data_IF_449252932244
#
_entry.id   IF_449252932244
#
_cell.length_a   1.000
_cell.length_b   1.000
_cell.length_c   1.000
_cell.angle_alpha   90.00
_cell.angle_beta   90.00
_cell.angle_gamma   90.00
#
_symmetry.space_group_name_H-M   'P 1'
#
loop_
_entity.id
_entity.type
_entity.pdbx_description
1 polymer ?
#
# COMPACT_ATOMS: atom_id res chain seq x y z
N UNK A 1 39.38 14.01 19.03
CA UNK A 1 38.73 13.24 19.63
C UNK A 1 37.80 12.04 19.05
N UNK A 2 37.39 10.89 19.48
CA UNK A 2 36.68 10.11 18.18
C UNK A 2 35.64 9.98 18.49
N UNK A 3 34.37 9.78 17.77
CA UNK A 3 33.16 9.62 17.74
C UNK A 3 32.60 8.68 17.89
N UNK A 4 31.91 8.51 19.38
CA UNK A 4 31.24 7.10 19.93
C UNK A 4 30.10 6.38 19.16
N UNK A 5 29.63 6.94 17.95
CA UNK A 5 28.26 6.48 17.43
C UNK A 5 29.30 6.11 16.14
N UNK A 6 30.32 6.55 15.28
CA UNK A 6 30.81 6.19 13.62
C UNK A 6 32.42 6.10 13.55
N UNK A 7 32.85 6.09 15.03
CA UNK A 7 34.33 6.40 14.98
C UNK A 7 35.32 7.03 14.40
N UNK A 8 34.63 8.02 13.52
CA UNK A 8 35.41 9.12 12.70
C UNK A 8 36.30 10.24 13.96
N UNK A 9 37.57 10.38 13.56
CA UNK A 9 37.94 11.43 14.04
C UNK A 9 37.38 12.92 13.59
N UNK A 10 37.54 13.57 15.12
CA UNK A 10 37.14 14.53 14.96
C UNK A 10 37.77 15.50 15.52
N UNK A 11 37.73 17.12 15.65
CA UNK A 11 38.18 17.99 16.38
C UNK A 11 38.35 17.81 17.88
N UNK A 12 38.68 18.21 18.63
CA UNK A 12 38.48 18.33 19.92
C UNK A 12 37.55 19.15 20.74
N UNK A 13 37.68 20.02 20.00
CA UNK A 13 35.79 20.78 20.33
C UNK A 13 34.87 21.01 19.62
N UNK A 14 34.97 19.70 18.67
CA UNK A 14 33.50 19.49 17.96
C UNK A 14 32.13 19.55 19.23
N UNK A 15 31.10 19.77 18.56
CA UNK A 15 29.79 19.95 19.48
C UNK A 15 29.33 18.75 18.44
N UNK A 16 29.21 18.27 17.25
CA UNK A 16 28.76 17.05 17.04
C UNK A 16 29.35 17.24 15.87
N UNK A 17 29.33 15.65 15.73
CA UNK A 17 29.90 14.81 14.43
C UNK A 17 29.43 15.51 13.20
N UNK A 18 30.35 16.12 12.05
CA UNK A 18 29.68 15.97 10.82
C UNK A 18 29.59 15.10 9.53
N UNK A 19 30.05 13.64 10.30
CA UNK A 19 29.87 12.36 9.27
C UNK A 19 28.40 12.09 9.96
N UNK A 20 27.87 11.65 10.86
CA UNK A 20 26.61 11.07 11.26
C UNK A 20 25.90 11.80 12.05
N UNK A 21 26.02 13.25 12.17
CA UNK A 21 25.28 13.99 12.75
C UNK A 21 25.12 13.66 14.65
N UNK A 22 25.88 13.13 15.22
CA UNK A 22 25.56 12.84 16.63
C UNK A 22 26.14 14.15 17.19
N UNK A 23 25.28 14.66 18.29
CA UNK A 23 26.03 15.36 19.10
C UNK A 23 26.42 14.76 20.26
N UNK A 24 27.54 15.65 20.51
CA UNK A 24 28.87 15.56 21.35
C UNK A 24 28.83 15.77 22.69
N UNK A 25 28.41 15.68 23.81
CA UNK A 25 28.34 16.71 24.69
C UNK A 25 30.11 16.91 25.14
N UNK A 26 30.17 18.13 25.41
CA UNK A 26 31.84 18.05 25.84
C UNK A 26 32.09 17.97 27.20
N UNK A 27 32.91 17.45 27.43
CA UNK A 27 32.89 17.02 28.97
C UNK A 27 32.92 18.51 30.10
N UNK A 28 32.22 18.47 30.66
CA UNK A 28 32.37 20.03 31.22
C UNK A 28 33.24 19.67 32.48
N UNK A 29 34.51 20.19 32.81
CA UNK A 29 35.37 20.81 34.00
C UNK A 29 34.60 20.31 35.68
N UNK A 30 34.61 19.27 35.93
CA UNK A 30 34.34 19.41 37.02
C UNK A 30 35.05 20.26 38.04
N UNK A 31 34.04 21.19 38.50
CA UNK A 31 34.64 21.84 39.17
C UNK A 31 34.68 21.67 40.51
N UNK A 32 35.88 20.74 41.62
CA UNK A 32 35.44 20.87 43.08
C UNK A 32 34.91 21.91 43.65
N UNK A 33 33.39 22.46 43.72
CA UNK A 33 33.25 22.99 44.84
C UNK A 33 33.32 22.98 46.29
N UNK A 34 34.21 24.11 47.18
CA UNK A 34 34.70 23.57 48.35
C UNK A 34 32.93 23.25 49.56
N UNK A 35 33.38 22.83 50.19
CA UNK A 35 31.76 22.61 50.75
C UNK A 35 32.25 23.15 52.30
N UNK A 36 31.10 24.68 51.70
CA UNK A 36 30.73 25.34 52.72
C UNK A 36 29.33 24.66 53.16
N UNK A 37 29.35 23.82 54.56
CA UNK A 37 27.83 23.95 55.52
C UNK A 37 27.08 25.26 55.57
N UNK A 38 26.03 25.28 54.78
CA UNK A 38 24.58 26.62 54.97
C UNK A 38 24.40 26.25 55.92
N UNK A 39 23.53 27.02 56.87
CA UNK A 39 22.52 26.99 57.72
C UNK A 39 20.90 26.43 57.33
N UNK A 40 20.44 25.83 57.78
CA UNK A 40 19.16 24.86 57.33
C UNK A 40 18.66 26.27 57.25
N UNK A 41 17.97 27.05 56.39
CA UNK A 41 16.82 28.14 56.56
C UNK A 41 15.59 27.12 55.53
N UNK A 42 15.02 26.87 56.56
CA UNK A 42 13.05 26.33 56.10
C UNK A 42 12.94 27.39 55.21
N UNK A 43 12.72 27.28 54.23
CA UNK A 43 12.55 28.51 53.43
C UNK A 43 10.61 28.11 53.24
N UNK A 44 9.71 29.30 53.14
CA UNK A 44 8.41 28.62 53.43
C UNK A 44 7.78 28.39 51.76
N UNK A 45 7.29 27.17 51.87
CA UNK A 45 6.80 26.53 50.89
C UNK A 45 5.98 27.39 49.86
N UNK A 46 6.21 28.35 48.84
CA UNK A 46 5.77 28.96 48.02
C UNK A 46 4.74 27.98 47.36
N UNK A 47 3.96 27.54 47.26
CA UNK A 47 3.40 26.83 46.08
C UNK A 47 3.04 27.85 45.44
N UNK A 48 3.83 27.07 43.92
CA UNK A 48 3.56 27.77 42.80
C UNK A 48 2.05 28.04 42.25
N UNK A 49 1.60 29.13 42.08
CA UNK A 49 0.33 29.03 41.24
C UNK A 49 0.60 28.21 39.86
N UNK A 50 -0.13 27.08 40.03
CA UNK A 50 -0.92 25.78 38.92
C UNK A 50 -1.19 27.07 37.68
N UNK A 51 -0.43 27.24 36.83
CA UNK A 51 -0.62 27.87 35.50
C UNK A 51 -1.60 26.78 34.90
N UNK A 52 -3.13 26.95 34.95
CA UNK A 52 -3.44 25.76 34.16
C UNK A 52 -3.25 26.28 32.88
N UNK A 53 -2.58 25.68 31.74
CA UNK A 53 -2.56 25.79 30.85
C UNK A 53 -3.91 25.96 30.09
N UNK A 54 -4.06 26.57 29.06
CA UNK A 54 -5.23 27.00 28.54
C UNK A 54 -5.58 26.02 27.63
N UNK A 55 -6.69 25.20 28.05
CA UNK A 55 -7.35 24.02 26.71
C UNK A 55 -6.57 24.06 25.52
N UNK A 56 -5.61 23.39 24.79
CA UNK A 56 -4.90 23.39 23.55
C UNK A 56 -6.03 23.33 22.84
N UNK A 57 -6.73 24.24 22.08
CA UNK A 57 -7.61 24.05 21.18
C UNK A 57 -7.28 22.68 20.25
N UNK A 58 -7.72 21.89 20.23
CA UNK A 58 -7.69 20.41 19.82
C UNK A 58 -8.14 21.38 18.11
N UNK A 59 -6.59 21.15 17.33
CA UNK A 59 -7.04 21.47 16.17
C UNK A 59 -7.94 20.32 15.36
N UNK A 60 -9.28 21.00 15.13
CA UNK A 60 -10.03 19.76 14.17
C UNK A 60 -9.55 18.52 13.18
N UNK A 61 -9.22 17.20 14.25
CA UNK A 61 -8.78 16.77 13.13
C UNK A 61 -9.29 16.68 12.30
N UNK A 62 -8.12 16.41 11.08
CA UNK A 62 -8.66 15.96 9.45
C UNK A 62 -10.00 15.36 9.50
N UNK A 63 -11.08 15.95 8.76
CA UNK A 63 -12.24 14.81 8.99
C UNK A 63 -11.62 13.78 8.26
N UNK A 64 -11.78 12.84 8.88
CA UNK A 64 -11.02 10.95 8.44
C UNK A 64 -12.44 10.87 7.76
N UNK A 65 -12.14 10.87 5.94
CA UNK A 65 -12.71 11.07 5.05
C UNK A 65 -13.23 9.47 5.09
N UNK A 66 -14.52 9.69 5.37
CA UNK A 66 -15.51 8.43 5.44
C UNK A 66 -15.63 7.79 3.98
N UNK A 67 -14.46 6.56 4.05
CA UNK A 67 -14.71 5.43 2.51
C UNK A 67 -16.21 5.34 1.90
N UNK A 68 -15.73 6.39 0.68
CA UNK A 68 -17.52 6.00 0.04
C UNK A 68 -17.31 4.90 -0.81
N UNK A 69 -18.19 4.08 0.05
CA UNK A 69 -18.59 2.45 -0.83
C UNK A 69 -18.97 2.52 -2.34
N UNK A 70 -19.55 3.33 -2.74
CA UNK A 70 -19.47 3.64 -4.60
C UNK A 70 -18.57 4.28 -5.39
N UNK A 71 -17.88 5.17 -4.78
CA UNK A 71 -16.61 5.49 -5.04
C UNK A 71 -16.04 4.41 -5.36
N UNK A 72 -15.67 3.37 -4.39
CA UNK A 72 -14.39 2.79 -3.63
C UNK A 72 -14.62 1.77 -5.23
N UNK A 73 -16.16 1.25 -5.33
CA UNK A 73 -16.45 0.06 -6.10
C UNK A 73 -16.17 0.48 -7.74
N UNK A 74 -16.58 1.97 -7.57
CA UNK A 74 -16.13 2.51 -9.70
C UNK A 74 -14.50 2.41 -9.58
N UNK A 75 -13.89 2.57 -8.44
CA UNK A 75 -12.38 2.74 -8.76
C UNK A 75 -12.02 1.16 -9.07
N UNK A 76 -12.78 -0.17 -8.26
CA UNK A 76 -12.29 -1.13 -8.22
C UNK A 76 -13.07 -1.67 -9.99
N UNK A 77 -13.73 -1.22 -10.36
CA UNK A 77 -13.91 -2.02 -11.85
C UNK A 77 -13.08 -1.00 -12.71
N UNK A 78 -12.95 0.04 -12.18
CA UNK A 78 -11.58 1.20 -13.39
C UNK A 78 -10.51 0.20 -13.38
N UNK A 79 -10.27 0.41 -11.96
CA UNK A 79 -8.75 -0.95 -12.02
C UNK A 79 -8.80 -1.92 -12.60
N UNK A 80 -9.78 -2.65 -12.64
CA UNK A 80 -10.20 -4.14 -13.29
C UNK A 80 -9.91 -4.28 -14.18
N UNK A 81 -10.48 -3.26 -15.22
CA UNK A 81 -10.70 -2.55 -16.54
C UNK A 81 -9.13 -2.61 -16.79
N UNK A 82 -8.49 -2.25 -16.58
CA UNK A 82 -6.94 -1.49 -16.61
C UNK A 82 -6.25 -3.18 -16.16
N UNK A 83 -6.38 -3.98 -15.50
CA UNK A 83 -5.97 -5.01 -14.90
C UNK A 83 -6.56 -5.91 -16.49
N UNK A 84 -7.70 -6.27 -16.76
CA UNK A 84 -8.00 -7.26 -17.66
C UNK A 84 -7.34 -6.32 -19.35
N UNK A 85 -7.49 -5.30 -19.54
CA UNK A 85 -6.51 -5.31 -20.68
C UNK A 85 -4.74 -5.42 -20.20
N UNK A 86 -4.49 -5.37 -19.37
CA UNK A 86 -2.97 -5.88 -19.41
C UNK A 86 -2.64 -7.71 -19.43
N UNK A 87 -3.81 -8.26 -19.04
CA UNK A 87 -4.12 -9.76 -19.14
C UNK A 87 -4.16 -9.99 -20.87
N UNK A 88 -5.47 -9.60 -21.55
CA UNK A 88 -5.14 -9.46 -22.83
C UNK A 88 -4.64 -9.14 -23.76
N UNK A 89 -3.37 -7.85 -23.72
CA UNK A 89 -1.93 -7.81 -24.34
C UNK A 89 -1.33 -8.53 -23.76
N UNK A 90 -1.12 -9.39 -22.83
CA UNK A 90 -0.06 -10.18 -22.58
C UNK A 90 -0.44 -11.64 -23.13
N UNK A 91 -1.81 -12.21 -23.33
CA UNK A 91 -2.21 -13.34 -23.76
C UNK A 91 -2.23 -13.22 -25.40
N UNK A 92 -1.59 -11.81 -26.28
CA UNK A 92 -1.50 -11.69 -27.59
C UNK A 92 -0.20 -11.82 -27.63
N UNK A 93 0.33 -11.26 -26.62
CA UNK A 93 1.98 -11.72 -27.01
C UNK A 93 2.42 -12.83 -26.40
N UNK A 94 1.83 -13.90 -26.43
CA UNK A 94 2.14 -15.16 -26.17
C UNK A 94 2.60 -15.41 -24.66
N UNK A 95 2.77 -14.15 -23.96
CA UNK A 95 3.73 -14.69 -23.06
C UNK A 95 2.87 -14.88 -21.56
N UNK A 96 3.34 -15.44 -21.00
CA UNK A 96 2.78 -16.67 -19.87
C UNK A 96 2.65 -15.62 -19.01
N UNK A 97 0.78 -15.26 -18.79
CA UNK A 97 -0.12 -14.18 -17.93
C UNK A 97 0.08 -14.71 -16.45
N UNK A 98 1.37 -15.13 -15.74
CA UNK A 98 1.90 -14.94 -14.48
C UNK A 98 1.80 -14.01 -13.92
N UNK A 99 2.34 -12.67 -14.18
CA UNK A 99 2.33 -11.51 -13.85
C UNK A 99 1.12 -10.56 -13.69
N UNK A 100 0.32 -10.99 -14.68
CA UNK A 100 -0.99 -10.34 -15.21
C UNK A 100 -1.90 -10.19 -14.45
N UNK A 101 -2.18 -11.93 -13.59
CA UNK A 101 -3.18 -11.31 -12.00
C UNK A 101 -2.80 -10.62 -11.19
N UNK A 102 -1.19 -10.60 -10.66
CA UNK A 102 -0.67 -9.63 -9.71
C UNK A 102 -0.99 -8.20 -10.24
N UNK A 103 -0.93 -7.79 -11.46
CA UNK A 103 -0.74 -6.43 -11.70
C UNK A 103 -2.87 -6.45 -11.55
N UNK A 104 -3.55 -7.19 -12.20
CA UNK A 104 -5.14 -7.06 -12.16
C UNK A 104 -5.22 -6.71 -10.52
N UNK A 105 -4.95 -7.61 -9.20
CA UNK A 105 -5.52 -7.28 -7.97
C UNK A 105 -4.43 -6.13 -7.82
N UNK A 106 -3.55 -5.67 -8.04
CA UNK A 106 -3.16 -4.34 -7.72
C UNK A 106 -3.64 -3.23 -8.31
N UNK A 107 -4.37 -3.26 -9.15
CA UNK A 107 -5.15 -2.02 -10.11
C UNK A 107 -6.80 -2.01 -9.23
N UNK A 108 -7.43 -3.29 -8.86
CA UNK A 108 -8.48 -3.00 -8.94
C UNK A 108 -8.83 -2.58 -7.45
N UNK A 109 -7.37 -3.52 -6.31
CA UNK A 109 -7.71 -2.15 -4.89
C UNK A 109 -7.04 -1.18 -4.94
N UNK A 110 -5.81 -0.75 -5.64
CA UNK A 110 -5.69 0.53 -5.78
C UNK A 110 -6.89 2.12 -6.32
N UNK A 111 -7.27 1.12 -7.44
CA UNK A 111 -8.45 1.82 -7.45
C UNK A 111 -9.77 2.16 -6.63
N UNK A 112 -10.32 1.19 -5.61
CA UNK A 112 -10.86 1.39 -4.65
C UNK A 112 -10.79 1.86 -3.82
N UNK A 113 -8.89 2.03 -3.30
CA UNK A 113 -8.02 3.16 -2.75
C UNK A 113 -8.60 4.41 -2.86
N UNK A 114 -7.94 5.13 -3.91
CA UNK A 114 -8.11 5.97 -4.37
C UNK A 114 -9.06 7.00 -4.54
N UNK A 115 -10.25 5.74 -5.29
CA UNK A 115 -11.45 6.80 -5.59
C UNK A 115 -12.57 6.45 -3.74
N UNK A 116 -12.35 5.04 -3.30
CA UNK A 116 -13.12 5.27 -2.11
C UNK A 116 -12.63 5.95 -1.09
N UNK A 117 -11.45 6.32 -0.76
CA UNK A 117 -10.47 6.46 0.25
C UNK A 117 -10.33 5.24 1.20
N UNK A 118 -10.78 5.28 1.90
CA UNK A 118 -10.89 4.23 3.11
C UNK A 118 -11.33 2.83 2.86
N UNK A 119 -10.42 2.22 3.19
CA UNK A 119 -11.16 0.56 2.99
C UNK A 119 -11.56 -0.09 3.33
N UNK A 120 -12.92 -0.47 3.63
CA UNK A 120 -14.25 -0.92 4.47
C UNK A 120 -13.76 -2.90 4.36
N UNK A 121 -14.10 -3.49 5.26
CA UNK A 121 -14.25 -5.19 4.97
C UNK A 121 -14.71 -5.62 3.96
N UNK A 122 -16.12 -5.04 3.55
CA UNK A 122 -16.92 -5.15 2.71
C UNK A 122 -16.76 -4.99 1.37
N UNK A 123 -15.81 -3.53 1.11
CA UNK A 123 -15.61 -2.85 -0.19
C UNK A 123 -14.55 -4.27 -0.62
N UNK A 124 -13.25 -4.35 0.38
CA UNK A 124 -12.92 -5.33 0.44
C UNK A 124 -12.85 -6.53 -0.57
N UNK A 125 -14.24 -7.17 -0.06
CA UNK A 125 -14.91 -8.54 -0.44
C UNK A 125 -15.64 -7.94 -1.84
N UNK A 126 -16.81 -7.45 -2.05
CA UNK A 126 -16.54 -6.54 -3.18
C UNK A 126 -16.06 -6.26 -4.53
N UNK A 127 -14.73 -5.44 -4.24
CA UNK A 127 -13.56 -6.18 -5.14
C UNK A 127 -12.92 -7.12 -5.47
N UNK A 128 -12.83 -8.21 -4.50
CA UNK A 128 -12.52 -8.98 -4.78
C UNK A 128 -13.62 -10.08 -6.08
N UNK A 129 -14.60 -9.64 -5.56
CA UNK A 129 -15.62 -10.67 -6.63
C UNK A 129 -15.50 -9.65 -8.16
N UNK A 130 -15.43 -8.20 -8.08
CA UNK A 130 -14.91 -7.49 -9.62
C UNK A 130 -14.09 -8.42 -9.70
N UNK A 131 -12.60 -8.81 -9.06
CA UNK A 131 -11.30 -8.77 -9.32
C UNK A 131 -11.42 -10.59 -10.03
N UNK A 132 -12.17 -11.14 -9.47
CA UNK A 132 -12.35 -12.47 -10.01
C UNK A 132 -12.75 -12.51 -11.15
N UNK A 133 -14.16 -11.72 -11.15
CA UNK A 133 -14.93 -11.81 -12.86
C UNK A 133 -14.17 -11.98 -14.16
N UNK A 134 -12.53 -10.24 -13.64
CA UNK A 134 -11.87 -9.56 -15.14
C UNK A 134 -11.25 -11.06 -15.85
N UNK A 135 -10.59 -12.08 -15.16
CA UNK A 135 -9.86 -13.19 -16.08
C UNK A 135 -10.39 -13.83 -17.02
N UNK A 136 -11.68 -13.83 -16.28
CA UNK A 136 -12.83 -15.05 -17.26
C UNK A 136 -12.75 -13.99 -18.37
N UNK A 137 -13.77 -12.58 -17.90
CA UNK A 137 -13.79 -12.00 -19.06
C UNK A 137 -12.61 -11.68 -20.46
N UNK A 138 -11.31 -11.01 -19.93
CA UNK A 138 -10.19 -10.86 -20.56
C UNK A 138 -10.34 -12.00 -21.42
N UNK A 139 -10.09 -13.32 -21.00
CA UNK A 139 -9.72 -14.54 -21.58
C UNK A 139 -11.09 -14.70 -22.70
N UNK A 140 -12.44 -14.81 -22.41
CA UNK A 140 -13.36 -14.61 -23.13
C UNK A 140 -13.13 -14.15 -24.25
N UNK A 141 -12.94 -12.45 -24.09
CA UNK A 141 -12.81 -11.12 -25.29
C UNK A 141 -11.76 -11.67 -25.90
N UNK A 142 -10.50 -12.06 -25.08
CA UNK A 142 -8.98 -12.56 -25.87
C UNK A 142 -9.36 -13.97 -27.01
N UNK A 143 -10.22 -14.85 -26.77
CA UNK A 143 -10.62 -16.13 -27.79
C UNK A 143 -11.84 -15.57 -28.59
N UNK A 144 -12.57 -14.84 -28.40
CA UNK A 144 -13.27 -14.20 -29.44
C UNK A 144 -12.85 -13.07 -30.43
N UNK A 145 -11.70 -12.70 -29.83
CA UNK A 145 -10.94 -12.30 -31.18
C UNK A 145 -9.73 -12.79 -32.16
N UNK A 146 -9.65 -13.62 -31.53
CA UNK A 146 -8.49 -14.68 -32.14
C UNK A 146 -9.79 -15.44 -33.13
N UNK A 147 -10.84 -15.76 -32.76
CA UNK A 147 -12.14 -16.44 -34.16
C UNK A 147 -12.04 -15.51 -34.82
N UNK A 148 -12.50 -14.19 -34.65
CA UNK A 148 -12.96 -12.62 -35.57
C UNK A 148 -11.42 -12.89 -36.12
N UNK A 149 -10.84 -12.83 -35.72
CA UNK A 149 -9.29 -12.46 -37.17
C UNK A 149 -9.12 -14.13 -37.64
N UNK A 150 -9.44 -15.11 -37.66
CA UNK A 150 -9.12 -16.47 -38.00
C UNK A 150 -9.89 -16.77 -38.71
N UNK A 151 -11.92 -16.53 -38.61
CA UNK A 151 -13.15 -16.88 -39.26
C UNK A 151 -14.00 -15.61 -40.04
N UNK A 152 -13.86 -14.38 -39.73
CA UNK A 152 -14.05 -12.91 -40.46
C UNK A 152 -15.47 -12.90 -39.88
N UNK A 153 -15.94 -13.49 -38.64
CA UNK A 153 -16.96 -13.80 -38.17
C UNK A 153 -17.48 -12.27 -37.28
N UNK A 154 -18.37 -11.31 -37.25
CA UNK A 154 -18.98 -10.55 -36.18
C UNK A 154 -18.16 -11.01 -34.50
N UNK A 155 -18.22 -10.03 -34.02
CA UNK A 155 -17.58 -10.01 -32.49
C UNK A 155 -18.43 -10.59 -31.67
N UNK A 156 -19.95 -10.40 -31.43
CA UNK A 156 -20.82 -11.24 -31.10
C UNK A 156 -20.95 -12.70 -31.18
N UNK A 157 -20.93 -13.09 -32.64
CA UNK A 157 -21.29 -14.11 -33.22
C UNK A 157 -19.76 -15.12 -32.50
N UNK A 158 -18.77 -14.24 -32.84
CA UNK A 158 -17.54 -15.11 -31.76
C UNK A 158 -17.49 -14.89 -30.39
N UNK A 159 -17.88 -14.62 -30.05
CA UNK A 159 -18.04 -14.34 -28.18
C UNK A 159 -18.86 -15.30 -27.72
N UNK A 160 -19.98 -15.35 -28.68
CA UNK A 160 -21.12 -16.68 -28.06
C UNK A 160 -20.35 -18.33 -28.99
N UNK A 161 -19.58 -18.22 -29.60
CA UNK A 161 -18.91 -19.43 -30.45
C UNK A 161 -17.57 -19.80 -29.41
N UNK A 162 -17.41 -18.58 -28.64
CA UNK A 162 -15.64 -19.10 -27.52
C UNK A 162 -15.92 -20.84 -26.59
N UNK A 163 -17.03 -21.05 -26.37
CA UNK A 163 -17.09 -22.08 -25.64
C UNK A 163 -17.38 -23.85 -26.41
N UNK A 164 -17.44 -23.45 -27.73
CA UNK A 164 -17.37 -24.79 -28.62
C UNK A 164 -16.29 -24.30 -29.98
N UNK A 165 -15.87 -23.88 -30.16
CA UNK A 165 -14.54 -23.65 -30.80
C UNK A 165 -13.46 -23.44 -30.25
N UNK A 166 -13.18 -23.42 -29.32
CA UNK A 166 -12.07 -23.85 -28.32
C UNK A 166 -11.94 -24.91 -27.98
N UNK A 167 -10.27 -25.29 -28.16
CA UNK A 167 -10.36 -26.74 -27.34
C UNK A 167 -9.95 -26.96 -26.11
N UNK A 168 -11.08 -27.40 -25.09
CA UNK A 168 -11.59 -27.50 -23.90
C UNK A 168 -10.17 -27.00 -22.75
N UNK A 169 -9.31 -28.33 -23.21
CA UNK A 169 -8.27 -28.51 -22.35
C UNK A 169 -7.12 -26.97 -22.45
N UNK A 170 -7.26 -26.97 -23.57
CA UNK A 170 -6.17 -25.45 -24.20
C UNK A 170 -6.89 -24.39 -23.38
N UNK A 171 -8.24 -23.98 -23.27
CA UNK A 171 -9.49 -23.15 -22.53
C UNK A 171 -9.56 -23.10 -21.10
N UNK A 172 -9.32 -24.62 -20.38
CA UNK A 172 -8.99 -24.50 -18.83
C UNK A 172 -7.95 -24.68 -18.09
N UNK A 173 -6.61 -24.71 -19.13
CA UNK A 173 -5.43 -24.68 -18.55
C UNK A 173 -5.15 -23.15 -18.57
N UNK A 174 -5.23 -22.61 -19.39
CA UNK A 174 -5.36 -20.96 -19.47
C UNK A 174 -5.91 -20.27 -17.99
N UNK A 175 -6.99 -20.55 -17.91
CA UNK A 175 -8.30 -19.86 -17.32
C UNK A 175 -7.86 -20.53 -15.97
N UNK A 176 -7.31 -21.18 -15.30
CA UNK A 176 -7.07 -21.76 -14.25
C UNK A 176 -5.65 -21.18 -14.17
N UNK A 177 -4.86 -21.14 -14.85
CA UNK A 177 -3.42 -20.37 -14.85
C UNK A 177 -3.74 -18.93 -14.08
N UNK A 178 -4.38 -18.17 -14.79
CA UNK A 178 -4.94 -16.72 -14.84
C UNK A 178 -5.21 -16.67 -13.12
N UNK A 179 -6.62 -17.56 -12.88
CA UNK A 179 -6.97 -17.44 -11.63
C UNK A 179 -6.17 -18.00 -10.81
N UNK A 180 -5.63 -18.62 -10.57
CA UNK A 180 -4.09 -19.18 -9.34
C UNK A 180 -3.31 -18.20 -9.48
N UNK A 181 -2.56 -17.16 -10.09
CA UNK A 181 -2.34 -15.80 -10.35
C UNK A 181 -2.40 -15.03 -9.79
N UNK A 182 -4.45 -14.59 -10.33
CA UNK A 182 -5.14 -13.59 -9.42
C UNK A 182 -5.20 -13.74 -7.85
N UNK A 183 -5.74 -14.84 -7.47
CA UNK A 183 -5.36 -15.40 -6.18
C UNK A 183 -4.66 -15.03 -5.21
N UNK A 184 -3.21 -15.55 -5.74
CA UNK A 184 -1.92 -15.13 -5.42
C UNK A 184 -2.11 -13.92 -4.96
N UNK A 185 -2.11 -13.19 -6.03
CA UNK A 185 -1.66 -11.59 -6.04
C UNK A 185 -2.68 -11.09 -5.75
N UNK A 186 -3.98 -11.29 -5.05
CA UNK A 186 -5.27 -10.81 -4.35
C UNK A 186 -4.91 -11.07 -3.31
N UNK A 187 -4.57 -12.43 -2.86
CA UNK A 187 -4.13 -12.82 -1.11
C UNK A 187 -3.22 -11.99 -0.68
N UNK A 188 -2.06 -11.79 -1.46
CA UNK A 188 -0.97 -10.74 -1.25
C UNK A 188 -1.10 -9.48 -0.85
N UNK A 189 -1.93 -8.91 -1.71
CA UNK A 189 -2.41 -7.09 -1.12
C UNK A 189 -3.46 -7.75 -0.18
N UNK A 190 -4.41 -8.22 -0.04
CA UNK A 190 -5.18 -8.07 0.66
C UNK A 190 -4.53 -8.00 2.17
N UNK A 191 -3.62 -9.43 2.46
CA UNK A 191 -2.57 -9.43 3.50
C UNK A 191 -2.07 -8.58 4.25
N UNK A 192 -1.32 -7.96 2.97
CA UNK A 192 -0.80 -6.67 3.45
C UNK A 192 -1.73 -5.38 3.94
N UNK A 193 -2.90 -4.89 3.24
CA UNK A 193 -3.56 -3.95 3.98
C UNK A 193 -4.50 -4.01 4.61
N UNK A 194 -4.06 -5.12 5.24
CA UNK A 194 -4.61 -5.63 6.83
C UNK A 194 -3.53 -5.65 7.85
N UNK A 195 -2.35 -5.45 7.63
CA UNK A 195 -1.18 -5.72 8.11
C UNK A 195 -0.79 -3.98 8.48
N UNK A 196 -1.18 -3.27 7.38
CA UNK A 196 -0.36 -1.78 7.40
C UNK A 196 -1.54 -1.12 8.84
N UNK A 197 -2.22 -1.95 8.88
CA UNK A 197 -3.47 -0.96 9.86
C UNK A 197 -3.68 -1.21 11.70
N UNK A 198 -2.35 -1.88 11.89
CA UNK A 198 -2.18 -2.39 13.28
C UNK A 198 -0.63 -1.23 13.30
#
# INVERSE_FOLDING_TARGET
>A
MNCPNCGNTLPDNATYCGYCGQFLQAAQPQYQQPQYQQPVYQQPQYQQPQYQQPPVAQQPKPAEKQGDLLMGLLGALIGSALGGLSIFLLLKMEVVASVSGLITAFCALKGYEILGGKISKFGVFLSMLIMLATPWLAHEIYWATEIMDVFGVGFADAFESVGYMVDSDVYTENLVMLYAFTILGGAAMVFNAFKTKK
#
